data_IF_962647338776
#
_entry.id   IF_962647338776
#
_cell.length_a   1.000
_cell.length_b   1.000
_cell.length_c   1.000
_cell.angle_alpha   90.00
_cell.angle_beta   90.00
_cell.angle_gamma   90.00
#
_symmetry.space_group_name_H-M   'P 1'
#
loop_
_entity.id
_entity.type
_entity.pdbx_description
1 polymer ?
#
# COMPACT_ATOMS: atom_id res chain seq x y z
N UNK A 1 -91.91 20.69 17.92
CA UNK A 1 -91.25 19.84 18.86
C UNK A 1 -90.56 19.32 18.17
N UNK A 2 -89.01 19.82 17.70
CA UNK A 2 -88.07 20.60 17.88
C UNK A 2 -86.88 19.64 18.31
N UNK A 3 -86.04 19.10 16.97
CA UNK A 3 -85.11 19.18 16.89
C UNK A 3 -83.97 18.96 17.53
N UNK A 4 -83.16 18.28 18.42
CA UNK A 4 -81.86 17.98 19.15
C UNK A 4 -81.26 17.23 19.41
N UNK A 5 -80.64 16.06 18.19
CA UNK A 5 -79.61 15.49 18.57
C UNK A 5 -78.96 14.92 17.28
N UNK A 6 -77.81 15.67 17.01
CA UNK A 6 -77.47 15.50 15.73
C UNK A 6 -75.76 16.46 15.81
N UNK A 7 -75.20 16.75 16.57
CA UNK A 7 -74.14 17.17 15.87
C UNK A 7 -72.82 17.31 17.55
N UNK A 8 -72.18 16.12 16.98
CA UNK A 8 -71.34 16.24 18.34
C UNK A 8 -70.31 15.02 17.69
N UNK A 9 -70.66 14.11 16.47
CA UNK A 9 -69.30 13.10 15.87
C UNK A 9 -68.66 13.47 14.39
N UNK A 10 -68.17 14.79 14.54
CA UNK A 10 -67.47 14.98 13.11
C UNK A 10 -66.35 16.05 13.49
N UNK A 11 -65.59 15.71 14.07
CA UNK A 11 -64.22 16.58 14.81
C UNK A 11 -63.28 15.88 15.16
N UNK A 12 -62.82 14.73 14.30
CA UNK A 12 -61.67 14.37 14.49
C UNK A 12 -60.88 13.90 13.64
N UNK A 13 -60.71 13.75 12.64
CA UNK A 13 -60.76 13.23 11.28
C UNK A 13 -59.56 14.60 10.31
N UNK A 14 -58.86 15.44 10.85
CA UNK A 14 -58.15 16.38 10.10
C UNK A 14 -56.78 16.65 10.60
N UNK A 15 -56.22 15.97 11.52
CA UNK A 15 -54.34 16.17 11.70
C UNK A 15 -53.66 14.73 11.16
N UNK A 16 -53.97 14.93 9.74
CA UNK A 16 -52.56 13.52 9.13
C UNK A 16 -51.67 14.97 8.74
N UNK A 17 -51.14 15.76 9.45
CA UNK A 17 -49.77 16.12 9.58
C UNK A 17 -48.82 15.62 8.53
N UNK A 18 -48.60 16.31 7.64
CA UNK A 18 -47.36 15.59 6.55
C UNK A 18 -45.97 15.96 7.27
N UNK A 19 -45.65 15.28 8.06
CA UNK A 19 -44.37 15.36 8.40
C UNK A 19 -43.05 15.17 7.36
N UNK A 20 -42.89 16.32 6.93
CA UNK A 20 -41.86 16.32 5.99
C UNK A 20 -40.90 15.61 7.10
N UNK A 21 -40.69 14.52 6.42
CA UNK A 21 -39.30 13.55 7.11
C UNK A 21 -38.37 13.86 6.38
N UNK A 22 -37.69 15.12 6.75
CA UNK A 22 -36.40 16.01 6.29
C UNK A 22 -35.54 14.28 6.45
N UNK A 23 -34.90 13.86 5.63
CA UNK A 23 -33.92 12.87 5.32
C UNK A 23 -32.78 13.40 6.09
N UNK A 24 -32.37 12.51 7.36
CA UNK A 24 -31.53 13.26 8.46
C UNK A 24 -30.30 13.14 7.34
N UNK A 25 -29.58 14.58 6.93
CA UNK A 25 -28.30 14.22 6.28
C UNK A 25 -26.98 13.86 7.65
N UNK A 26 -26.30 12.89 7.14
CA UNK A 26 -25.30 12.00 7.68
C UNK A 26 -24.76 13.68 7.94
N UNK A 27 -24.51 14.20 9.01
CA UNK A 27 -23.10 14.74 9.70
C UNK A 27 -21.70 14.60 9.42
N UNK A 28 -21.56 15.38 8.02
CA UNK A 28 -20.25 15.26 7.32
C UNK A 28 -18.92 15.90 8.68
N UNK A 29 -18.34 15.23 8.74
CA UNK A 29 -17.35 15.37 9.96
C UNK A 29 -16.12 15.91 9.02
N UNK A 30 -15.49 17.31 8.56
CA UNK A 30 -14.06 17.59 8.52
C UNK A 30 -13.02 17.94 9.02
N UNK A 31 -12.12 17.69 8.81
CA UNK A 31 -10.49 17.65 9.76
C UNK A 31 -9.25 18.14 8.39
N UNK A 32 -8.48 19.61 9.09
CA UNK A 32 -7.43 19.27 8.43
C UNK A 32 -6.32 18.51 8.82
N UNK A 33 -5.48 18.24 8.43
CA UNK A 33 -4.11 17.44 8.52
C UNK A 33 -3.52 16.98 7.08
N UNK A 34 -1.98 16.94 7.60
CA UNK A 34 -1.49 16.14 6.64
C UNK A 34 -1.57 14.51 6.30
N UNK A 35 -1.40 14.10 7.47
CA UNK A 35 -1.62 12.65 7.22
C UNK A 35 -2.95 12.16 8.45
N UNK A 36 -2.97 11.12 7.70
CA UNK A 36 -4.61 10.42 7.94
C UNK A 36 -3.81 8.59 8.60
N UNK A 37 -4.08 8.59 9.87
CA UNK A 37 -4.09 7.25 10.66
C UNK A 37 -5.14 6.60 10.38
N UNK A 38 -5.15 5.18 10.40
CA UNK A 38 -6.13 4.56 10.31
C UNK A 38 -5.93 3.00 11.19
N UNK A 39 -6.70 2.83 12.24
CA UNK A 39 -6.56 2.01 13.71
C UNK A 39 -8.11 1.14 13.55
N UNK A 40 -8.45 0.34 12.51
CA UNK A 40 -9.98 0.41 12.28
C UNK A 40 -10.33 -1.56 12.05
N UNK A 41 -9.98 -2.04 13.32
CA UNK A 41 -9.54 -3.27 12.86
C UNK A 41 -10.89 -3.94 12.94
N UNK A 42 -11.48 -5.40 11.72
CA UNK A 42 -12.38 -5.73 11.73
C UNK A 42 -13.69 -5.11 11.34
N UNK A 43 -13.24 -4.47 9.77
CA UNK A 43 -14.61 -3.47 9.51
C UNK A 43 -14.83 -4.01 7.99
N UNK A 44 -15.93 -4.35 7.92
CA UNK A 44 -16.21 -4.79 6.73
C UNK A 44 -15.82 -4.50 5.75
N UNK A 45 -15.61 -3.23 5.32
CA UNK A 45 -15.05 -2.48 4.55
C UNK A 45 -15.04 -0.87 4.59
N UNK A 46 -13.59 -0.42 4.24
CA UNK A 46 -13.07 0.92 4.55
C UNK A 46 -12.60 1.20 2.84
N UNK A 47 -13.48 2.58 2.41
CA UNK A 47 -13.45 3.42 1.28
C UNK A 47 -12.91 4.60 1.54
N UNK A 48 -11.35 4.87 0.96
CA UNK A 48 -10.75 5.79 0.80
C UNK A 48 -10.92 6.30 -0.78
N UNK A 49 -11.16 7.85 -0.74
CA UNK A 49 -11.75 8.84 -1.94
C UNK A 49 -10.75 9.61 -1.83
N UNK A 50 -9.65 9.37 -2.78
CA UNK A 50 -8.87 11.30 -2.81
C UNK A 50 -9.77 11.93 -3.93
N UNK A 51 -9.86 13.31 -2.78
CA UNK A 51 -11.23 14.17 -3.50
C UNK A 51 -10.11 15.55 -3.88
N UNK A 52 -9.87 15.46 -5.00
CA UNK A 52 -8.60 16.55 -5.95
C UNK A 52 -9.46 17.67 -5.18
N UNK A 53 -10.33 18.34 -5.05
CA UNK A 53 -10.90 19.73 -4.74
C UNK A 53 -10.51 20.27 -3.64
N UNK A 54 -10.38 18.88 -2.81
CA UNK A 54 -9.76 19.22 -1.31
C UNK A 54 -8.57 19.48 -1.18
N UNK A 55 -7.81 20.87 -0.35
CA UNK A 55 -6.42 21.62 -0.20
C UNK A 55 -5.71 20.68 0.95
N UNK A 56 -6.65 20.09 1.59
CA UNK A 56 -6.00 20.07 3.24
C UNK A 56 -6.89 18.55 4.02
N UNK A 57 -6.69 17.96 4.68
CA UNK A 57 -7.31 17.25 5.40
C UNK A 57 -7.88 15.67 4.89
N UNK A 58 -9.16 15.34 5.78
CA UNK A 58 -10.42 14.10 5.57
C UNK A 58 -11.44 14.74 5.99
N UNK A 59 -12.43 14.29 5.20
CA UNK A 59 -13.89 14.45 5.68
C UNK A 59 -14.20 13.12 5.56
N UNK A 60 -15.44 12.25 6.77
CA UNK A 60 -15.77 11.11 7.71
C UNK A 60 -17.18 11.36 6.60
N UNK A 61 -17.64 10.48 5.92
CA UNK A 61 -18.85 10.16 5.81
C UNK A 61 -19.44 9.30 6.83
N UNK A 62 -20.37 9.77 7.86
CA UNK A 62 -20.63 8.78 8.37
C UNK A 62 -22.18 8.51 8.62
N UNK A 63 -22.17 7.60 7.48
CA UNK A 63 -23.90 7.37 7.47
C UNK A 63 -24.02 5.96 8.21
N UNK A 64 -22.76 5.22 8.99
CA UNK A 64 -22.88 4.65 9.71
C UNK A 64 -21.79 4.28 10.66
N UNK A 65 -20.95 5.44 10.91
CA UNK A 65 -20.12 5.89 12.05
C UNK A 65 -20.27 6.07 13.61
N UNK A 66 -21.73 5.11 14.38
CA UNK A 66 -21.96 5.37 15.49
C UNK A 66 -20.49 4.65 16.44
N UNK A 67 -19.50 3.91 15.78
CA UNK A 67 -18.65 3.40 15.98
C UNK A 67 -17.15 3.74 16.08
N UNK A 68 -17.06 5.11 15.06
CA UNK A 68 -15.95 5.66 15.29
C UNK A 68 -15.69 6.59 15.68
N UNK A 69 -14.24 6.88 15.85
CA UNK A 69 -14.11 7.82 17.08
C UNK A 69 -12.70 8.92 15.77
N UNK A 70 -12.97 10.15 15.79
CA UNK A 70 -12.27 10.86 14.30
C UNK A 70 -11.77 11.98 15.76
N UNK A 71 -10.36 12.37 15.67
CA UNK A 71 -9.37 12.80 16.97
C UNK A 71 -8.21 13.75 15.71
N UNK A 72 -7.76 14.73 16.09
CA UNK A 72 -6.93 15.99 15.19
C UNK A 72 -5.63 15.58 16.03
N UNK A 73 -4.27 15.00 15.88
CA UNK A 73 -2.97 15.70 17.09
C UNK A 73 -2.38 16.45 16.23
N UNK A 74 -1.58 17.17 16.97
CA UNK A 74 -0.06 18.09 16.92
C UNK A 74 0.80 16.66 17.00
N UNK A 75 1.35 16.30 16.63
CA UNK A 75 2.75 15.46 16.46
C UNK A 75 4.01 15.83 16.11
N UNK A 76 4.75 16.18 16.45
CA UNK A 76 6.28 16.53 16.28
C UNK A 76 6.41 17.70 14.98
N UNK A 77 5.08 18.39 15.03
CA UNK A 77 5.43 19.43 14.10
C UNK A 77 3.92 19.58 13.00
N UNK A 78 4.06 18.23 12.54
CA UNK A 78 2.65 17.59 11.57
C UNK A 78 1.51 17.57 12.49
N UNK A 79 0.52 17.84 11.54
CA UNK A 79 -1.09 17.59 11.82
C UNK A 79 -1.24 16.27 11.63
N UNK A 80 -1.90 15.60 12.28
CA UNK A 80 -1.92 14.30 12.48
C UNK A 80 -3.89 13.79 12.65
N UNK A 81 -4.12 12.90 11.85
CA UNK A 81 -5.75 12.64 11.52
C UNK A 81 -5.84 11.44 11.80
N UNK A 82 -6.44 10.90 13.29
CA UNK A 82 -6.56 9.43 13.72
C UNK A 82 -7.90 9.12 13.42
N UNK A 83 -7.96 7.99 12.83
CA UNK A 83 -9.06 7.37 12.91
C UNK A 83 -9.47 5.76 13.50
N UNK A 84 -9.68 6.13 14.63
CA UNK A 84 -10.47 4.56 15.04
C UNK A 84 -11.33 3.94 15.67
N UNK A 85 -11.66 2.70 15.42
CA UNK A 85 -13.27 1.69 15.67
C UNK A 85 -13.01 1.83 17.08
N UNK A 86 -14.09 1.65 18.23
CA UNK A 86 -14.15 0.90 19.34
C UNK A 86 -14.52 0.04 19.63
N UNK A 87 -14.59 -0.70 18.37
CA UNK A 87 -15.59 -2.60 18.65
C UNK A 87 -15.20 -2.70 17.19
N UNK A 88 -15.01 -4.23 16.50
CA UNK A 88 -15.31 -4.85 15.76
C UNK A 88 -16.60 -4.42 14.90
N UNK A 89 -16.70 -4.23 13.39
CA UNK A 89 -18.25 -4.04 13.08
C UNK A 89 -17.65 -5.25 11.36
N UNK A 90 -17.94 -6.26 11.31
CA UNK A 90 -17.64 -6.81 10.21
C UNK A 90 -18.52 -6.75 9.25
N UNK A 91 -19.67 -5.73 9.38
CA UNK A 91 -20.70 -5.80 8.24
C UNK A 91 -20.48 -4.10 8.19
N UNK A 92 -19.63 -3.39 8.70
CA UNK A 92 -19.27 -1.83 9.40
C UNK A 92 -18.48 -1.34 7.37
N UNK A 93 -19.13 -0.09 6.95
CA UNK A 93 -18.68 0.60 6.09
C UNK A 93 -18.25 1.54 5.98
N UNK A 94 -17.02 2.22 5.93
CA UNK A 94 -16.49 3.72 6.02
C UNK A 94 -16.36 4.45 4.73
N UNK A 95 -16.55 5.40 4.78
CA UNK A 95 -16.18 6.29 3.53
C UNK A 95 -15.13 7.51 3.95
N UNK A 96 -14.39 7.18 3.50
CA UNK A 96 -13.43 8.97 3.75
C UNK A 96 -13.09 9.40 2.56
N UNK A 97 -13.09 10.53 2.64
CA UNK A 97 -12.63 11.60 1.57
C UNK A 97 -11.31 12.31 2.00
N UNK A 98 -10.19 12.20 1.35
CA UNK A 98 -9.03 12.35 1.69
C UNK A 98 -8.17 13.27 0.47
N UNK A 99 -7.13 14.94 1.05
CA UNK A 99 -6.93 14.66 -0.43
C UNK A 99 -5.93 14.23 -0.71
N UNK A 100 -5.31 14.93 -2.33
CA UNK A 100 -4.24 14.66 -2.97
C UNK A 100 -2.68 14.08 -2.07
N UNK A 101 -3.10 15.33 -1.18
CA UNK A 101 -1.77 15.40 -0.36
C UNK A 101 -1.39 15.25 1.13
N UNK A 102 -2.80 14.66 1.25
CA UNK A 102 -2.72 13.38 2.68
C UNK A 102 -2.15 12.13 2.90
N UNK A 103 -1.06 12.12 3.68
CA UNK A 103 -0.15 10.81 3.81
C UNK A 103 -1.29 9.80 4.03
N UNK A 104 -1.54 8.70 4.37
CA UNK A 104 -2.20 7.66 4.79
C UNK A 104 -1.63 6.18 5.29
N UNK A 105 -1.89 6.25 6.58
CA UNK A 105 -1.13 5.16 7.35
C UNK A 105 -2.10 4.44 7.90
N UNK A 106 -2.27 2.92 7.77
CA UNK A 106 -2.69 1.86 7.93
C UNK A 106 -2.23 0.83 9.07
N UNK A 107 -2.62 0.89 10.33
CA UNK A 107 -1.79 0.09 11.14
C UNK A 107 -3.49 -0.99 11.64
N UNK A 108 -2.25 -1.99 12.49
CA UNK A 108 -3.30 -3.49 13.27
C UNK A 108 -4.70 -3.47 12.31
N UNK A 109 -5.02 -3.93 11.13
CA UNK A 109 -5.86 -3.57 10.42
C UNK A 109 -6.20 -4.81 10.12
N UNK A 110 -6.43 -5.54 10.82
CA UNK A 110 -7.19 -7.28 10.78
C UNK A 110 -8.65 -7.40 10.22
N UNK A 111 -9.11 -8.31 9.20
CA UNK A 111 -10.42 -8.42 8.77
C UNK A 111 -10.97 -7.48 8.34
N UNK A 112 -10.69 -6.45 7.27
CA UNK A 112 -10.91 -5.32 6.78
C UNK A 112 -10.82 -5.24 5.40
N UNK A 113 -11.51 -4.56 4.52
CA UNK A 113 -11.19 -4.54 3.08
C UNK A 113 -11.23 -3.21 2.86
N UNK A 114 -9.66 -3.02 1.85
CA UNK A 114 -9.22 -1.50 2.19
C UNK A 114 -9.87 -1.45 0.49
N UNK A 115 -10.59 -0.53 -0.04
CA UNK A 115 -10.80 0.42 -1.63
C UNK A 115 -10.13 1.68 -1.57
N UNK A 116 -9.31 2.08 -2.09
CA UNK A 116 -8.24 3.57 -2.05
C UNK A 116 -8.44 4.02 -4.13
N UNK A 117 -9.36 4.99 -3.96
CA UNK A 117 -10.12 5.27 -5.10
C UNK A 117 -9.14 6.62 -5.79
N UNK A 118 -8.45 7.18 -6.63
CA UNK A 118 -7.87 8.38 -6.52
C UNK A 118 -6.19 7.84 -6.40
N UNK A 119 -5.31 9.24 -6.78
CA UNK A 119 -3.97 9.31 -6.40
C UNK A 119 -3.48 9.71 -5.16
N UNK A 120 -3.00 9.16 -4.17
CA UNK A 120 -2.03 8.78 -2.79
C UNK A 120 -0.63 9.54 -3.03
N UNK A 121 -0.42 10.50 -2.31
CA UNK A 121 0.80 11.17 -2.14
C UNK A 121 1.86 9.93 -1.28
N UNK A 122 1.51 9.11 -0.23
CA UNK A 122 2.01 8.55 0.26
C UNK A 122 0.93 7.58 0.70
N UNK A 123 1.35 5.97 0.92
CA UNK A 123 0.80 5.02 1.59
C UNK A 123 1.88 4.54 2.59
N UNK A 124 1.78 4.28 3.87
CA UNK A 124 2.08 3.12 5.22
C UNK A 124 0.98 2.27 5.10
N UNK A 125 1.48 0.77 5.54
CA UNK A 125 0.17 -0.48 5.63
C UNK A 125 1.03 -1.10 6.22
N UNK A 126 0.30 -1.58 7.58
CA UNK A 126 0.81 -2.82 8.22
C UNK A 126 -0.91 -3.34 7.97
N UNK A 127 -0.72 -5.02 7.11
CA UNK A 127 -1.68 -5.97 6.73
C UNK A 127 -1.86 -7.35 7.36
N UNK A 128 -2.36 -7.99 8.28
CA UNK A 128 -2.76 -9.09 8.43
C UNK A 128 -4.56 -9.52 8.29
N UNK A 129 -3.93 -10.95 7.20
CA UNK A 129 -4.69 -11.00 6.48
C UNK A 129 -6.29 -10.39 6.09
N UNK A 130 -5.90 -9.56 5.11
CA UNK A 130 -6.62 -8.51 4.37
C UNK A 130 -6.43 -8.15 2.98
N UNK A 131 -7.49 -8.15 2.33
CA UNK A 131 -7.50 -6.97 1.22
C UNK A 131 -7.46 -5.68 0.85
N UNK A 132 -6.75 -5.20 -0.07
CA UNK A 132 -6.44 -3.98 -0.22
C UNK A 132 -6.67 -3.85 -2.26
N UNK A 133 -7.14 -2.81 -2.16
CA UNK A 133 -7.40 -2.38 -3.67
C UNK A 133 -6.82 -0.56 -3.73
N UNK A 134 -6.24 -0.67 -5.06
CA UNK A 134 -5.52 0.98 -4.81
C UNK A 134 -5.76 1.13 -6.13
N UNK A 135 -6.10 2.50 -6.49
CA UNK A 135 -5.91 2.78 -7.68
C UNK A 135 -4.08 3.53 -8.18
N UNK A 136 -4.22 4.63 -7.40
CA UNK A 136 -2.73 4.90 -7.56
C UNK A 136 -1.99 5.74 -6.31
N UNK A 137 -0.69 5.03 -6.15
CA UNK A 137 0.20 5.82 -4.93
C UNK A 137 1.81 6.27 -5.20
N UNK A 138 1.81 7.06 -4.80
CA UNK A 138 3.59 7.66 -5.06
C UNK A 138 4.66 7.27 -4.56
N UNK A 139 4.22 6.72 -2.85
CA UNK A 139 4.85 6.09 -2.09
C UNK A 139 4.45 5.05 -1.49
N UNK A 140 5.02 4.30 -1.22
CA UNK A 140 4.61 2.72 -0.75
C UNK A 140 5.89 2.34 0.56
N UNK A 141 4.90 2.66 1.66
CA UNK A 141 5.87 1.63 2.75
C UNK A 141 4.85 0.17 2.82
N UNK A 142 4.81 -1.21 2.70
CA UNK A 142 3.89 -1.87 2.68
C UNK A 142 4.44 -3.28 3.81
N UNK A 143 3.88 -3.49 4.67
CA UNK A 143 4.26 -4.95 5.41
C UNK A 143 2.98 -5.91 5.34
N UNK A 144 2.97 -6.79 4.91
CA UNK A 144 1.86 -7.94 4.58
C UNK A 144 2.24 -9.09 5.52
N UNK A 145 1.59 -9.89 6.06
CA UNK A 145 1.37 -10.87 6.95
C UNK A 145 0.54 -11.89 6.71
N UNK A 146 -0.04 -13.25 6.88
CA UNK A 146 -0.37 -14.23 6.71
C UNK A 146 -1.29 -14.25 5.31
N UNK A 147 -2.68 -14.27 5.12
CA UNK A 147 -3.11 -14.43 3.97
C UNK A 147 -3.85 -12.88 2.98
N UNK A 148 -2.66 -11.53 2.93
CA UNK A 148 -3.13 -10.48 2.92
C UNK A 148 -3.27 -10.21 1.06
N UNK A 149 -3.63 -10.15 0.59
CA UNK A 149 -4.01 -9.53 -1.26
C UNK A 149 -3.85 -7.93 -1.26
N UNK A 150 -3.04 -8.05 -1.91
CA UNK A 150 -3.11 -6.27 -2.05
C UNK A 150 -2.49 -6.26 -3.88
N UNK A 151 -3.69 -5.38 -4.06
CA UNK A 151 -3.59 -4.59 -5.63
C UNK A 151 -3.38 -2.97 -5.73
N UNK A 152 -2.78 -3.00 -6.58
CA UNK A 152 -2.41 -1.54 -6.82
C UNK A 152 -2.05 -1.22 -8.27
N UNK A 153 -2.97 0.28 -9.07
CA UNK A 153 -3.12 0.47 -10.11
C UNK A 153 -1.72 0.50 -10.66
N UNK A 154 -1.19 1.92 -10.14
CA UNK A 154 0.01 2.16 -10.24
C UNK A 154 1.03 2.54 -9.37
N UNK A 155 2.17 2.69 -8.78
CA UNK A 155 3.19 2.48 -8.43
C UNK A 155 4.16 3.75 -8.68
N UNK A 156 4.30 5.01 -8.24
CA UNK A 156 5.08 5.84 -8.81
C UNK A 156 6.24 6.31 -7.57
N UNK A 157 7.54 6.65 -8.23
CA UNK A 157 8.38 7.27 -7.31
C UNK A 157 9.28 6.69 -6.54
N UNK A 158 8.61 5.84 -5.32
CA UNK A 158 9.49 4.63 -4.49
C UNK A 158 8.51 3.74 -3.63
N UNK A 159 9.00 2.63 -3.66
CA UNK A 159 7.90 1.43 -2.87
C UNK A 159 9.00 0.39 -1.80
N UNK A 160 8.46 0.26 -0.78
CA UNK A 160 9.26 -1.06 0.34
C UNK A 160 8.27 -1.62 0.93
N UNK A 161 8.45 -2.73 0.24
CA UNK A 161 7.39 -3.91 0.29
C UNK A 161 8.18 -5.56 1.46
N UNK A 162 7.57 -5.48 2.64
CA UNK A 162 7.64 -6.72 3.12
C UNK A 162 7.05 -7.63 3.48
N UNK A 163 6.65 -9.12 2.99
CA UNK A 163 5.56 -9.79 2.75
C UNK A 163 5.98 -11.46 3.50
N UNK A 164 5.62 -12.04 4.08
CA UNK A 164 5.28 -13.43 4.39
C UNK A 164 4.14 -14.06 4.22
N UNK A 165 3.97 -15.41 4.85
CA UNK A 165 2.95 -16.07 4.75
C UNK A 165 3.10 -16.61 3.19
N UNK A 166 1.36 -16.39 3.21
CA UNK A 166 0.75 -16.51 1.58
C UNK A 166 0.21 -15.50 1.02
N UNK A 167 0.74 -14.05 1.68
CA UNK A 167 0.40 -12.99 1.21
C UNK A 167 0.68 -12.45 -0.22
N UNK A 168 0.15 -11.86 -1.15
CA UNK A 168 0.10 -11.66 -3.00
C UNK A 168 -0.13 -10.25 -2.80
N UNK A 169 1.08 -10.13 -3.50
CA UNK A 169 0.86 -8.27 -3.83
C UNK A 169 1.07 -8.28 -5.49
N UNK A 170 0.65 -7.44 -6.47
CA UNK A 170 0.49 -6.81 -7.70
C UNK A 170 -0.09 -6.19 -7.71
N UNK A 171 1.01 -5.13 -8.91
CA UNK A 171 0.88 -3.91 -9.38
C UNK A 171 0.91 -4.19 -10.63
N UNK A 172 -0.16 -3.24 -11.57
CA UNK A 172 -0.42 -3.09 -12.65
C UNK A 172 0.60 -2.26 -13.74
N UNK A 173 1.29 -1.32 -13.01
CA UNK A 173 2.62 -0.45 -12.97
C UNK A 173 3.61 -0.07 -12.55
N UNK A 174 4.50 -0.25 -13.12
CA UNK A 174 5.11 0.76 -11.72
C UNK A 174 6.37 1.52 -12.00
N UNK A 175 6.56 3.04 -12.24
CA UNK A 175 7.60 3.94 -12.56
C UNK A 175 8.31 4.99 -11.15
N UNK A 176 9.38 3.63 -11.06
CA UNK A 176 9.91 3.86 -9.25
C UNK A 176 11.42 4.03 -9.83
N UNK A 177 11.70 5.17 -9.18
CA UNK A 177 13.47 5.78 -8.84
C UNK A 177 13.79 4.34 -7.62
N UNK A 178 13.59 3.87 -6.84
CA UNK A 178 13.50 2.95 -6.09
C UNK A 178 12.68 1.52 -5.38
N UNK A 179 12.66 0.06 -5.61
CA UNK A 179 12.22 -0.67 -5.35
C UNK A 179 12.95 -1.55 -4.39
N UNK A 180 12.26 -1.65 -3.32
CA UNK A 180 12.75 -3.07 -2.19
C UNK A 180 11.66 -3.35 -2.02
N UNK A 181 11.75 -4.87 -2.41
CA UNK A 181 10.72 -6.09 -1.74
C UNK A 181 11.48 -7.22 -0.84
N UNK A 182 11.01 -7.85 0.16
CA UNK A 182 11.31 -8.93 0.95
C UNK A 182 10.50 -9.70 1.57
N UNK A 183 10.66 -11.03 0.64
CA UNK A 183 9.37 -12.05 0.40
C UNK A 183 9.83 -13.42 1.33
N UNK A 184 9.18 -13.70 2.47
CA UNK A 184 9.42 -15.30 2.87
C UNK A 184 8.19 -16.11 2.43
N UNK A 185 8.64 -17.46 3.35
CA UNK A 185 7.48 -18.25 3.49
C UNK A 185 6.72 -18.58 1.74
N UNK A 186 5.61 -18.28 1.60
CA UNK A 186 4.77 -18.88 -0.10
C UNK A 186 3.97 -17.02 -0.38
N UNK A 187 4.90 -16.05 0.18
CA UNK A 187 4.39 -14.30 -0.53
C UNK A 187 5.21 -14.66 -1.83
N UNK A 188 4.36 -13.85 -2.83
CA UNK A 188 4.00 -13.80 -4.08
C UNK A 188 3.85 -12.02 -4.34
N UNK A 189 4.96 -11.74 -5.21
CA UNK A 189 4.99 -10.06 -5.75
C UNK A 189 4.99 -9.82 -7.24
N UNK A 190 4.04 -9.16 -7.75
CA UNK A 190 4.00 -8.91 -9.44
C UNK A 190 4.03 -7.79 -9.83
N UNK A 191 4.73 -7.14 -10.54
CA UNK A 191 5.19 -6.38 -11.39
C UNK A 191 4.81 -6.28 -12.97
N UNK A 192 3.80 -6.31 -13.07
CA UNK A 192 3.04 -6.03 -14.49
C UNK A 192 3.70 -5.37 -15.74
N UNK A 193 4.40 -4.56 -15.71
CA UNK A 193 4.95 -3.28 -16.31
C UNK A 193 5.64 -2.28 -15.66
N UNK A 194 6.71 -2.09 -16.24
CA UNK A 194 7.16 -0.47 -15.56
C UNK A 194 8.70 0.05 -16.06
N UNK A 195 9.57 0.97 -15.65
CA UNK A 195 11.00 1.07 -15.66
C UNK A 195 10.71 1.44 -14.08
N UNK A 196 12.17 0.64 -13.15
CA UNK A 196 12.35 0.79 -12.39
C UNK A 196 14.05 1.62 -12.43
N UNK A 197 14.56 2.17 -11.80
CA UNK A 197 16.10 3.12 -11.91
C UNK A 197 16.77 2.04 -10.95
N UNK A 198 16.23 1.63 -9.64
CA UNK A 198 16.96 0.62 -8.58
C UNK A 198 16.26 -0.12 -8.20
N UNK A 199 16.85 -1.74 -8.28
CA UNK A 199 15.48 -2.48 -7.91
C UNK A 199 16.53 -3.47 -6.87
N UNK A 200 15.67 -3.79 -5.82
CA UNK A 200 16.39 -4.91 -4.95
C UNK A 200 15.16 -5.95 -4.60
N UNK A 201 15.60 -6.97 -4.32
CA UNK A 201 14.66 -8.01 -3.98
C UNK A 201 15.13 -9.48 -3.27
N UNK A 202 14.56 -9.50 -1.95
CA UNK A 202 15.31 -10.87 -1.44
C UNK A 202 14.19 -11.68 -1.31
N UNK A 203 14.03 -12.96 -1.62
CA UNK A 203 13.43 -14.02 -1.60
C UNK A 203 13.82 -15.14 -0.24
N UNK A 204 13.07 -15.79 0.74
CA UNK A 204 13.40 -16.86 0.82
C UNK A 204 11.94 -17.74 0.89
N UNK A 205 12.44 -19.45 1.50
CA UNK A 205 11.49 -20.40 1.44
C UNK A 205 11.05 -20.32 -0.38
N UNK A 206 9.44 -20.28 -0.12
CA UNK A 206 9.33 -20.69 -1.62
C UNK A 206 8.16 -19.38 -2.26
N UNK A 207 8.91 -18.06 -1.36
CA UNK A 207 8.46 -17.44 -2.02
C UNK A 207 9.25 -16.83 -3.53
N UNK A 208 7.82 -15.86 -4.03
CA UNK A 208 8.44 -15.99 -5.80
C UNK A 208 8.23 -13.93 -5.95
N UNK A 209 9.10 -13.96 -6.81
CA UNK A 209 8.97 -12.21 -7.46
C UNK A 209 8.98 -11.88 -8.72
N UNK A 210 8.02 -11.86 -9.70
CA UNK A 210 8.12 -11.22 -10.92
C UNK A 210 8.17 -9.63 -11.31
N UNK A 211 8.87 -9.76 -11.97
CA UNK A 211 9.14 -7.82 -12.23
C UNK A 211 9.15 -8.32 -13.96
N UNK A 212 7.56 -7.89 -14.75
CA UNK A 212 7.66 -7.56 -16.48
C UNK A 212 7.79 -6.45 -16.76
N UNK A 213 8.65 -6.49 -16.60
CA UNK A 213 9.44 -4.60 -16.48
C UNK A 213 10.76 -4.39 -16.75
N UNK A 214 10.94 -3.03 -17.03
CA UNK A 214 12.61 -2.85 -17.20
C UNK A 214 13.21 -2.11 -15.36
N UNK A 215 14.76 -2.96 -15.51
CA UNK A 215 15.17 -2.51 -14.32
C UNK A 215 16.78 -1.72 -14.86
N UNK A 216 16.99 -0.34 -14.41
CA UNK A 216 18.37 -0.17 -14.98
C UNK A 216 19.44 -0.62 -13.86
N UNK A 217 19.55 -0.70 -12.52
CA UNK A 217 20.33 -1.26 -11.86
C UNK A 217 19.36 -2.81 -10.84
N UNK A 218 19.83 -4.13 -10.56
CA UNK A 218 18.90 -5.35 -10.07
C UNK A 218 20.36 -5.85 -8.93
N UNK A 219 19.62 -5.51 -7.64
CA UNK A 219 20.30 -6.54 -6.41
C UNK A 219 19.45 -7.44 -6.01
N UNK A 220 19.58 -9.05 -6.28
CA UNK A 220 18.78 -10.00 -6.09
C UNK A 220 19.42 -11.02 -5.13
N UNK A 221 18.73 -11.10 -3.92
CA UNK A 221 19.12 -12.56 -3.22
C UNK A 221 17.68 -13.47 -2.62
N UNK A 222 18.16 -14.60 -3.69
CA UNK A 222 17.09 -15.80 -3.14
C UNK A 222 17.81 -16.79 -2.64
N UNK A 223 16.93 -17.57 -1.92
CA UNK A 223 17.21 -17.98 -1.00
C UNK A 223 16.40 -19.07 -0.56
N UNK A 224 16.50 -20.85 -0.37
CA UNK A 224 15.97 -21.72 -0.23
C UNK A 224 15.35 -22.28 -2.08
N UNK A 225 14.38 -22.48 -1.76
CA UNK A 225 13.12 -22.79 -3.20
C UNK A 225 12.89 -21.49 -3.88
N UNK A 226 12.79 -19.61 -3.12
CA UNK A 226 12.64 -18.48 -4.04
C UNK A 226 13.05 -18.67 -5.60
N UNK A 227 12.35 -17.64 -5.72
CA UNK A 227 12.32 -17.68 -7.57
C UNK A 227 12.03 -16.04 -7.83
N UNK A 228 12.84 -15.56 -8.30
CA UNK A 228 13.11 -14.34 -8.95
C UNK A 228 13.00 -14.07 -10.44
N UNK A 229 12.19 -13.48 -11.17
CA UNK A 229 12.03 -13.38 -12.37
C UNK A 229 12.07 -11.90 -13.20
N UNK A 230 12.91 -11.24 -13.79
CA UNK A 230 12.87 -9.58 -13.99
C UNK A 230 12.90 -10.01 -15.61
N UNK A 231 12.06 -9.43 -16.34
CA UNK A 231 12.12 -9.26 -17.71
C UNK A 231 13.60 -8.92 -18.52
N UNK A 232 13.50 -7.50 -18.17
CA UNK A 232 15.16 -6.97 -18.64
C UNK A 232 15.85 -6.05 -17.08
N UNK A 233 17.15 -6.66 -17.41
CA UNK A 233 17.81 -5.52 -16.78
C UNK A 233 19.10 -5.03 -17.78
N UNK A 234 19.20 -3.49 -17.72
CA UNK A 234 19.72 -2.66 -18.54
C UNK A 234 21.25 -2.65 -18.43
N UNK A 235 21.43 -2.80 -17.31
CA UNK A 235 22.66 -2.31 -16.25
C UNK A 235 23.21 -3.24 -15.28
N UNK A 236 24.18 -2.95 -14.19
CA UNK A 236 24.61 -4.56 -13.12
C UNK A 236 23.48 -4.67 -12.66
N UNK A 237 23.72 -5.99 -12.41
CA UNK A 237 23.16 -7.20 -11.85
C UNK A 237 23.81 -7.73 -10.26
N UNK A 238 23.30 -7.67 -9.50
CA UNK A 238 24.39 -9.26 -8.45
C UNK A 238 23.34 -9.60 -7.64
N UNK A 239 23.58 -10.99 -8.47
CA UNK A 239 22.57 -12.02 -7.53
C UNK A 239 23.54 -12.97 -6.40
N UNK A 240 22.90 -13.39 -5.90
CA UNK A 240 23.37 -14.34 -4.68
C UNK A 240 21.58 -15.06 -4.06
N UNK A 241 22.36 -16.28 -3.11
CA UNK A 241 21.77 -17.22 -2.71
C UNK A 241 21.83 -18.82 -3.45
N UNK A 242 21.03 -19.31 -3.14
CA UNK A 242 21.12 -20.75 -3.63
C UNK A 242 19.56 -20.89 -4.36
N UNK A 243 18.37 -19.79 -4.52
CA UNK A 243 17.38 -19.92 -5.06
C UNK A 243 17.45 -19.72 -6.62
N UNK A 244 16.04 -19.30 -7.19
CA UNK A 244 16.75 -19.39 -8.74
C UNK A 244 16.10 -17.87 -8.85
N UNK A 245 17.14 -17.36 -9.94
CA UNK A 245 17.08 -15.81 -10.15
C UNK A 245 16.87 -16.01 -11.79
N UNK A 246 15.86 -15.54 -12.71
CA UNK A 246 16.38 -15.35 -14.08
C UNK A 246 15.96 -14.04 -14.54
N UNK A 247 16.66 -13.19 -15.59
CA UNK A 247 16.20 -12.51 -16.30
C UNK A 247 16.61 -12.62 -17.73
N UNK A 248 15.71 -11.91 -18.31
CA UNK A 248 15.44 -11.69 -20.08
C UNK A 248 14.69 -13.30 -20.11
N UNK A 249 13.69 -13.18 -19.28
CA UNK A 249 12.69 -14.25 -20.18
C UNK A 249 10.84 -13.17 -20.43
N UNK A 250 11.26 -12.67 -21.55
CA UNK A 250 9.94 -12.43 -22.09
C UNK A 250 8.49 -12.89 -21.78
N UNK A 251 7.72 -12.16 -20.94
CA UNK A 251 5.91 -12.64 -20.54
C UNK A 251 6.40 -14.02 -20.33
N UNK A 252 6.73 -14.44 -19.14
CA UNK A 252 6.54 -15.09 -18.26
C UNK A 252 6.97 -16.51 -18.15
N UNK A 253 7.30 -16.70 -20.18
CA UNK A 253 7.50 -17.86 -20.60
C UNK A 253 9.18 -18.83 -19.81
N UNK A 254 8.48 -19.38 -19.08
CA UNK A 254 9.67 -20.24 -18.33
C UNK A 254 10.29 -20.85 -18.75
N UNK A 255 11.31 -20.46 -19.78
CA UNK A 255 12.13 -21.50 -20.30
C UNK A 255 12.87 -22.88 -18.95
N UNK A 256 11.97 -23.74 -18.93
CA UNK A 256 12.50 -24.62 -18.28
C UNK A 256 13.56 -24.68 -18.89
N UNK A 257 14.80 -25.56 -18.68
CA UNK A 257 15.70 -26.19 -19.25
C UNK A 257 15.17 -27.56 -20.27
N UNK A 258 15.28 -27.88 -20.95
CA UNK A 258 14.57 -28.72 -21.86
C UNK A 258 15.21 -30.13 -21.09
N UNK A 259 14.35 -30.87 -20.30
CA UNK A 259 14.94 -32.16 -19.64
C UNK A 259 15.06 -32.78 -21.42
N UNK A 260 16.59 -33.33 -21.06
CA UNK A 260 16.92 -34.18 -22.37
C UNK A 260 16.59 -35.00 -22.98
N UNK A 261 15.89 -35.20 -23.96
CA UNK A 261 15.24 -35.56 -25.02
C UNK A 261 14.77 -37.23 -24.39
N UNK A 262 14.01 -37.96 -23.69
CA UNK A 262 13.99 -39.39 -23.60
C UNK A 262 14.10 -40.04 -24.75
N UNK A 263 15.42 -40.85 -24.30
CA UNK A 263 15.78 -42.06 -24.81
C UNK A 263 14.45 -42.97 -25.77
N UNK A 264 14.96 -43.02 -27.43
CA UNK A 264 14.33 -43.69 -28.02
C UNK A 264 13.67 -44.29 -27.59
N UNK A 265 12.33 -45.07 -27.80
CA UNK A 265 11.24 -45.92 -27.66
C UNK A 265 12.05 -47.92 -27.84
N UNK A 266 12.49 -48.36 -27.03
CA UNK A 266 12.95 -49.56 -27.47
C UNK A 266 11.56 -50.39 -28.10
N UNK A 267 12.19 -51.42 -28.72
CA UNK A 267 11.37 -52.22 -30.57
C UNK A 267 10.54 -53.05 -29.13
N UNK A 268 9.50 -53.58 -29.59
CA UNK A 268 8.67 -54.42 -28.92
C UNK A 268 9.11 -55.73 -28.71
N UNK A 269 8.93 -56.69 -27.92
CA UNK A 269 9.04 -57.82 -28.36
C UNK A 269 7.63 -58.76 -28.39
N UNK A 270 8.12 -59.51 -29.76
CA UNK A 270 7.08 -60.69 -29.93
C UNK A 270 6.39 -60.86 -29.17
N UNK A 271 4.87 -60.82 -29.15
CA UNK A 271 3.74 -62.23 -28.59
C UNK A 271 3.64 -63.69 -28.93
N UNK A 272 3.28 -64.27 -28.04
CA UNK A 272 2.84 -65.85 -28.40
C UNK A 272 1.19 -65.80 -27.85
N UNK A 273 0.80 -66.57 -28.01
CA UNK A 273 -1.18 -66.33 -28.55
C UNK A 273 -1.68 -66.69 -26.67
N UNK A 274 -2.71 -66.52 -26.63
CA UNK A 274 -3.59 -67.29 -25.89
C UNK A 274 -4.47 -68.42 -26.28
N UNK A 275 -4.78 -69.32 -25.01
CA UNK A 275 -6.54 -69.48 -24.94
C UNK A 275 -6.71 -69.87 -23.93
N UNK A 276 -8.16 -69.64 -23.86
CA UNK A 276 -9.15 -70.40 -22.96
C UNK A 276 -9.83 -69.14 -21.72
N UNK A 277 -11.05 -69.26 -21.46
CA UNK A 277 -12.06 -68.98 -20.13
C UNK A 277 -12.32 -70.26 -19.97
N UNK A 278 -13.00 -70.31 -18.29
CA UNK A 278 -14.01 -70.12 -17.60
C UNK A 278 -13.99 -69.29 -16.20
N UNK A 279 -14.84 -69.75 -15.67
CA UNK A 279 -16.36 -69.51 -15.66
C UNK A 279 -16.76 -68.93 -14.47
N UNK A 280 -17.39 -67.81 -14.29
CA UNK A 280 -18.37 -66.97 -13.37
C UNK A 280 -19.03 -67.54 -12.22
N UNK A 281 -18.41 -67.13 -10.78
CA UNK A 281 -18.49 -67.61 -9.58
C UNK A 281 -18.15 -66.07 -8.73
N UNK A 282 -18.94 -66.35 -7.35
CA UNK A 282 -20.56 -65.28 -7.01
C UNK A 282 -20.16 -64.23 -5.89
N UNK A 283 -20.99 -63.55 -5.68
CA UNK A 283 -21.17 -62.58 -5.18
C UNK A 283 -21.03 -62.72 -3.63
N UNK A 284 -20.00 -61.83 -2.63
CA UNK A 284 -19.60 -62.02 -1.76
C UNK A 284 -20.04 -61.03 -0.80
N UNK A 285 -20.68 -61.71 0.43
CA UNK A 285 -21.28 -60.13 1.32
C UNK A 285 -20.92 -59.03 1.79
N UNK A 286 -21.70 -57.87 2.42
CA UNK A 286 -20.77 -56.77 3.11
C UNK A 286 -20.33 -57.11 4.08
N UNK A 287 -18.94 -56.84 4.10
CA UNK A 287 -17.55 -56.53 4.70
C UNK A 287 -18.45 -55.91 6.37
N UNK A 288 -18.38 -56.22 7.26
CA UNK A 288 -18.42 -55.94 8.65
C UNK A 288 -17.73 -54.94 9.20
N UNK A 289 -18.52 -53.70 9.39
CA UNK A 289 -17.54 -52.50 9.94
C UNK A 289 -16.37 -53.02 11.09
N UNK A 290 -15.18 -52.88 11.18
CA UNK A 290 -14.33 -53.40 11.91
C UNK A 290 -14.36 -52.15 12.50
N UNK A 291 -14.25 -51.86 13.66
CA UNK A 291 -14.45 -51.48 15.23
C UNK A 291 -13.38 -50.55 15.28
N UNK A 292 -13.28 -49.52 15.16
CA UNK A 292 -12.30 -48.20 15.85
C UNK A 292 -11.95 -48.80 16.89
N UNK A 293 -10.07 -48.87 17.14
CA UNK A 293 -9.97 -49.07 18.63
C UNK A 293 -10.23 -47.86 19.56
N UNK A 294 -10.06 -48.46 20.85
CA UNK A 294 -10.68 -47.10 21.94
C UNK A 294 -9.32 -45.89 21.88
N UNK A 295 -10.10 -44.39 21.97
CA UNK A 295 -8.60 -43.39 22.22
C UNK A 295 -7.71 -44.08 23.26
N UNK A 296 -6.07 -43.81 22.54
CA UNK A 296 -5.91 -43.96 23.69
C UNK A 296 -5.15 -42.52 24.67
N UNK A 297 -5.40 -42.69 25.74
CA UNK A 297 -5.69 -41.52 26.46
C UNK A 297 -4.38 -40.75 26.52
N UNK A 298 -4.43 -39.50 26.06
CA UNK A 298 -2.67 -38.90 26.17
C UNK A 298 -2.53 -38.55 27.46
N UNK A 299 -1.24 -38.78 27.83
CA UNK A 299 -0.60 -38.75 28.99
C UNK A 299 -1.04 -37.30 29.61
N UNK A 300 -1.43 -37.12 30.55
CA UNK A 300 -1.88 -36.28 31.56
C UNK A 300 -0.65 -34.83 31.56
N UNK A 301 -0.61 -33.65 31.15
CA UNK A 301 0.62 -32.59 31.37
C UNK A 301 1.35 -33.08 32.36
N UNK A 302 2.57 -33.34 32.46
CA UNK A 302 3.54 -33.18 33.55
C UNK A 302 3.61 -32.02 33.94
N UNK A 303 2.89 -31.40 35.30
CA UNK A 303 4.02 -30.08 35.70
C UNK A 303 4.80 -29.95 35.17
N UNK A 304 5.48 -28.28 34.76
CA UNK A 304 6.83 -28.00 34.21
C UNK A 304 7.54 -28.00 35.81
N UNK A 305 9.11 -28.38 35.96
CA UNK A 305 9.31 -28.07 36.93
C UNK A 305 9.45 -26.37 37.42
N UNK A 306 8.87 -26.30 38.53
CA UNK A 306 8.99 -25.10 38.93
C UNK A 306 10.52 -24.84 39.34
N UNK A 307 11.00 -24.07 38.50
CA UNK A 307 12.24 -22.76 37.89
C UNK A 307 12.51 -22.61 39.61
N UNK A 308 13.52 -23.26 40.31
CA UNK A 308 13.92 -22.86 41.41
C UNK A 308 14.26 -21.21 41.56
N UNK A 309 13.56 -20.79 42.98
CA UNK A 309 13.58 -19.14 42.81
C UNK A 309 15.00 -18.79 42.41
N UNK A 310 15.11 -18.01 41.56
CA UNK A 310 16.43 -16.97 41.39
C UNK A 310 16.74 -16.28 42.63
N UNK A 311 17.14 -16.36 43.47
CA UNK A 311 17.76 -14.85 44.41
C UNK A 311 17.54 -13.74 43.62
N UNK A 312 16.74 -12.88 43.79
CA UNK A 312 16.71 -11.41 43.40
C UNK A 312 18.21 -10.52 44.21
N UNK A 313 18.76 -10.59 43.42
CA UNK A 313 19.71 -9.58 43.66
C UNK A 313 19.25 -8.57 45.17
N UNK A 314 19.84 -8.44 46.27
CA UNK A 314 19.41 -7.49 47.23
C UNK A 314 19.57 -5.98 46.60
N UNK A 315 18.15 -5.08 46.78
CA UNK A 315 18.17 -3.92 46.37
C UNK A 315 19.15 -3.21 46.57
N UNK A 316 19.64 -2.53 45.45
CA UNK A 316 21.04 -1.83 46.00
C UNK A 316 21.13 -0.90 46.51
N UNK A 317 21.45 -0.54 47.92
CA UNK A 317 21.24 0.90 48.70
C UNK A 317 21.14 1.83 47.92
N UNK A 318 19.93 2.30 47.93
CA UNK A 318 19.63 3.63 47.44
C UNK A 318 20.72 4.78 47.95
N UNK A 319 21.18 5.92 47.11
CA UNK A 319 22.43 6.65 47.32
C UNK A 319 21.49 7.46 48.44
N UNK A 320 22.10 7.89 49.36
CA UNK A 320 21.23 9.10 50.76
C UNK A 320 20.88 10.30 49.46
N UNK A 321 20.04 10.59 49.67
CA UNK A 321 19.60 12.09 48.96
C UNK A 321 20.70 13.38 49.45
N UNK A 322 21.62 14.02 48.86
CA UNK A 322 22.29 15.16 49.17
C UNK A 322 21.23 16.11 50.35
N UNK A 323 21.70 16.72 50.96
CA UNK A 323 20.63 17.65 52.02
C UNK A 323 20.54 18.75 51.00
N UNK A 324 19.44 19.32 51.05
CA UNK A 324 18.77 20.31 50.22
C UNK A 324 19.67 21.46 50.26
N UNK A 325 19.59 22.23 48.78
CA UNK A 325 20.43 23.31 48.52
C UNK A 325 18.97 24.26 48.73
N UNK A 326 19.30 25.24 49.55
CA UNK A 326 18.21 26.21 49.17
C UNK A 326 18.09 26.74 47.48
N UNK A 327 16.88 26.25 46.86
CA UNK A 327 16.54 26.82 45.97
C UNK A 327 16.65 28.87 45.71
N UNK A 328 17.43 29.03 44.38
CA UNK A 328 17.61 30.41 44.15
C UNK A 328 15.83 30.94 44.02
N UNK A 329 15.09 31.80 44.95
CA UNK A 329 13.45 32.62 44.16
C UNK A 329 14.03 32.90 43.18
N UNK A 330 13.13 32.52 42.34
CA UNK A 330 13.06 33.09 40.82
C UNK A 330 12.08 34.22 41.29
N UNK A 331 13.08 35.16 40.25
CA UNK A 331 12.54 36.66 40.47
C UNK A 331 11.18 36.89 38.99
N UNK A 332 10.36 36.94 40.04
CA UNK A 332 9.00 37.44 38.79
C UNK A 332 9.75 38.42 37.67
N UNK A 333 9.26 37.90 36.49
CA UNK A 333 8.91 38.64 35.33
C UNK A 333 8.29 40.11 35.12
N UNK A 334 9.30 41.06 35.32
CA UNK A 334 8.86 42.61 35.59
C UNK A 334 7.16 42.35 34.16
N UNK A 335 6.14 43.14 34.66
CA UNK A 335 5.25 43.17 33.58
C UNK A 335 5.48 44.55 32.50
N UNK A 336 5.42 43.70 31.21
CA UNK A 336 5.31 43.95 30.13
C UNK A 336 4.45 45.53 30.13
N UNK A 337 4.67 46.22 30.02
CA UNK A 337 3.92 47.98 29.55
C UNK A 337 3.01 47.56 28.08
N UNK A 338 1.88 47.93 28.41
CA UNK A 338 1.07 48.02 27.04
C UNK A 338 1.30 49.84 26.52
N UNK A 339 1.82 49.41 25.16
CA UNK A 339 1.54 50.80 24.43
C UNK A 339 0.37 51.34 24.57
N UNK A 340 0.04 52.25 24.62
CA UNK A 340 -1.15 53.37 24.73
C UNK A 340 -1.57 53.72 23.07
N UNK A 341 -2.73 53.53 22.99
CA UNK A 341 -3.58 53.99 21.82
C UNK A 341 -3.33 55.47 21.75
N UNK A 342 -2.55 56.02 20.33
CA UNK A 342 -3.00 57.28 19.92
C UNK A 342 -3.62 57.01 18.55
N UNK A 343 -4.87 57.59 19.03
CA UNK A 343 -5.82 58.12 17.73
C UNK A 343 -5.24 59.71 17.54
N UNK A 344 -4.66 59.48 16.09
CA UNK A 344 -4.95 61.24 15.29
C UNK A 344 -6.58 61.55 14.95
N UNK A 345 -6.37 62.72 14.70
CA UNK A 345 -7.85 63.34 14.73
C UNK A 345 -7.87 63.61 13.32
N UNK A 346 -9.42 63.94 12.97
CA UNK A 346 -9.89 63.90 11.68
C UNK A 346 -9.80 65.37 10.82
N UNK A 347 -9.05 65.91 9.79
CA UNK A 347 -8.73 66.86 8.87
C UNK A 347 -9.40 67.05 7.92
N UNK A 348 -10.14 67.07 7.39
CA UNK A 348 -11.01 67.96 5.76
C UNK A 348 -10.46 68.97 5.16
N UNK A 349 -9.33 68.42 4.13
CA UNK A 349 -9.29 69.18 3.21
C UNK A 349 -9.99 68.99 1.86
N UNK A 350 -10.79 69.43 0.95
CA UNK A 350 -11.52 69.08 -0.17
C UNK A 350 -10.64 68.84 -1.18
N UNK A 351 -10.93 68.69 -2.69
CA UNK A 351 -9.78 68.15 -3.29
C UNK A 351 -9.63 69.54 -4.72
N UNK A 352 -8.10 69.63 -5.59
CA UNK A 352 -8.16 70.41 -6.95
C UNK A 352 -7.74 69.15 -7.75
N UNK A 353 -8.10 69.31 -9.24
CA UNK A 353 -8.16 69.02 -10.35
C UNK A 353 -6.80 69.33 -11.50
N UNK A 354 -6.61 68.12 -11.82
CA UNK A 354 -6.12 68.61 -13.05
C UNK A 354 -6.04 67.32 -14.06
N UNK A 355 -6.51 66.73 -14.94
CA UNK A 355 -6.76 66.27 -16.11
C UNK A 355 -5.79 67.15 -17.23
N UNK A 356 -5.33 66.52 -18.54
CA UNK A 356 -5.12 65.60 -18.96
C UNK A 356 -3.99 65.50 -19.77
N UNK A 357 -3.44 64.08 -20.23
CA UNK A 357 -2.68 63.78 -22.09
C UNK A 357 -2.98 62.28 -21.88
N UNK A 358 -3.71 61.50 -22.70
CA UNK A 358 -3.67 61.09 -23.81
C UNK A 358 -2.25 60.13 -24.16
N UNK A 359 -2.61 58.78 -24.25
CA UNK A 359 -2.19 58.01 -25.28
C UNK A 359 -3.45 56.89 -25.74
N UNK A 360 -4.32 56.52 -26.80
CA UNK A 360 -4.63 55.48 -27.17
C UNK A 360 -3.82 54.46 -28.14
N UNK A 361 -3.78 53.21 -27.53
CA UNK A 361 -4.20 52.36 -29.26
C UNK A 361 -5.08 51.08 -28.51
N UNK A 362 -5.74 51.03 -29.77
CA UNK A 362 -7.30 50.43 -30.09
C UNK A 362 -7.61 49.02 -29.78
N UNK A 363 -8.50 47.94 -29.37
CA UNK A 363 -8.63 46.76 -29.33
C UNK A 363 -8.91 46.41 -30.91
N UNK A 364 -8.58 45.26 -31.41
CA UNK A 364 -9.44 44.21 -32.79
C UNK A 364 -9.73 43.37 -32.56
N UNK A 365 -10.76 42.69 -32.91
CA UNK A 365 -11.53 41.57 -32.53
C UNK A 365 -11.76 40.42 -34.47
N UNK A 366 -12.13 39.30 -34.85
CA UNK A 366 -11.58 38.30 -35.45
C UNK A 366 -12.17 38.12 -36.21
N UNK A 367 -11.14 37.14 -37.39
CA UNK A 367 -12.03 36.66 -38.36
C UNK A 367 -10.66 35.26 -38.88
N UNK A 368 -12.07 34.87 -39.48
CA UNK A 368 -11.39 33.00 -39.81
C UNK A 368 -10.56 32.41 -40.38
N UNK A 369 -10.69 31.52 -41.03
CA UNK A 369 -10.15 30.85 -42.28
C UNK A 369 -9.93 29.97 -42.39
N UNK A 370 -10.86 28.76 -43.08
CA UNK A 370 -10.77 27.33 -43.52
C UNK A 370 -9.20 26.90 -44.44
N UNK A 371 -9.76 25.34 -44.46
CA UNK A 371 -8.04 24.77 -44.60
C UNK A 371 -8.17 24.53 -46.79
N UNK A 372 -7.22 23.84 -47.27
CA UNK A 372 -7.14 22.88 -48.11
C UNK A 372 -5.84 22.22 -48.06
N UNK A 373 -5.97 20.86 -49.19
CA UNK A 373 -6.50 19.72 -49.36
C UNK A 373 -5.76 18.25 -49.14
N UNK A 374 -6.32 17.23 -49.65
CA UNK A 374 -5.91 16.44 -49.38
C UNK A 374 -4.62 15.67 -50.81
N UNK A 375 -3.92 14.97 -50.51
CA UNK A 375 -3.37 14.23 -51.81
C UNK A 375 -2.67 12.58 -51.41
N UNK A 376 -3.49 11.94 -52.08
CA UNK A 376 -3.69 10.70 -52.47
C UNK A 376 -1.96 10.19 -52.92
N UNK A 377 -1.78 8.95 -52.40
CA UNK A 377 -0.85 8.31 -53.63
C UNK A 377 0.41 7.63 -52.50
N UNK A 378 0.15 6.57 -52.48
CA UNK A 378 0.92 5.44 -53.31
C UNK A 378 1.96 5.05 -53.56
N UNK A 379 2.41 3.87 -52.92
CA UNK A 379 3.28 2.44 -54.00
C UNK A 379 4.80 2.48 -53.14
N UNK A 380 5.32 2.00 -52.28
CA UNK A 380 6.24 0.81 -51.91
C UNK A 380 7.96 1.15 -52.47
N UNK A 381 9.18 0.15 -52.05
CA UNK A 381 9.98 -0.40 -51.64
C UNK A 381 11.31 0.67 -51.70
N UNK A 382 12.04 1.06 -50.82
CA UNK A 382 13.69 0.69 -51.40
C UNK A 382 14.15 0.57 -50.09
N UNK A 383 15.36 -0.20 -49.96
CA UNK A 383 16.27 -1.07 -49.19
C UNK A 383 17.46 -0.73 -48.90
N UNK A 384 18.13 -1.31 -47.75
CA UNK A 384 18.71 -0.67 -46.73
C UNK A 384 20.05 -0.05 -46.99
N UNK A 385 20.46 0.94 -46.46
CA UNK A 385 21.81 1.85 -45.73
C UNK A 385 22.57 1.35 -45.22
N UNK A 386 23.73 0.37 -45.31
CA UNK A 386 24.57 0.01 -44.57
C UNK A 386 25.73 1.43 -44.77
N UNK A 387 26.18 1.40 -43.96
CA UNK A 387 27.63 1.97 -43.85
C UNK A 387 27.96 2.88 -42.24
N UNK A 388 29.28 2.80 -41.65
CA UNK A 388 30.24 2.06 -40.92
C UNK A 388 30.32 2.32 -39.35
N UNK A 389 30.91 1.55 -39.10
CA UNK A 389 31.58 1.21 -37.52
C UNK A 389 32.67 2.27 -37.60
N UNK A 390 32.94 2.71 -36.45
CA UNK A 390 34.20 3.47 -35.83
C UNK A 390 34.49 2.71 -34.36
N UNK A 391 35.49 1.61 -34.64
CA UNK A 391 37.16 1.61 -33.63
C UNK A 391 36.76 1.81 -31.98
N UNK A 392 37.02 0.59 -31.61
CA UNK A 392 37.55 0.36 -29.93
C UNK A 392 38.87 0.83 -30.02
N UNK A 393 39.08 1.50 -28.83
CA UNK A 393 40.25 1.30 -28.18
C UNK A 393 40.35 0.71 -26.66
N UNK A 394 41.05 -0.04 -26.43
CA UNK A 394 41.86 -0.90 -25.13
C UNK A 394 43.47 -0.60 -25.30
N UNK A 395 43.69 -1.00 -24.23
CA UNK A 395 43.66 -0.56 -22.93
C UNK A 395 44.92 0.52 -22.77
N UNK A 396 44.87 1.00 -21.34
CA UNK A 396 46.13 1.85 -20.55
C UNK A 396 46.62 0.79 -19.23
N UNK A 397 47.84 0.05 -19.52
CA UNK A 397 48.14 -0.70 -18.18
C UNK A 397 48.92 0.63 -17.40
N UNK A 398 48.59 0.49 -15.96
CA UNK A 398 49.49 1.37 -14.73
C UNK A 398 49.61 0.20 -13.64
N UNK A 399 50.77 -0.15 -13.37
CA UNK A 399 51.13 -1.21 -12.68
C UNK A 399 50.74 -1.27 -10.74
N UNK A 400 51.52 -1.75 -10.58
CA UNK A 400 51.07 -2.00 -8.97
C UNK A 400 51.87 -1.36 -7.56
N UNK A 401 51.60 -0.73 -6.84
CA UNK A 401 51.82 -0.42 -5.56
C UNK A 401 51.97 -1.25 -4.55
N UNK A 402 53.27 -1.42 -4.04
CA UNK A 402 53.53 -2.62 -3.08
C UNK A 402 53.48 -2.29 -1.58
N UNK A 403 52.91 -3.22 -0.63
CA UNK A 403 53.24 -3.25 1.01
C UNK A 403 53.76 -2.16 1.79
N UNK A 404 52.81 -1.63 2.80
CA UNK A 404 53.05 -1.48 3.92
C UNK A 404 52.61 -2.75 4.85
N UNK A 405 53.21 -3.22 5.92
CA UNK A 405 53.70 -3.75 6.96
C UNK A 405 53.88 -2.97 8.11
N UNK A 406 53.16 -2.74 9.10
CA UNK A 406 53.17 -1.84 10.45
C UNK A 406 52.56 -2.40 11.57
N UNK A 407 52.93 -2.88 12.13
CA UNK A 407 53.07 -3.03 13.70
C UNK A 407 52.82 -1.73 14.17
N UNK A 408 51.45 -1.96 15.55
CA UNK A 408 51.99 -1.17 16.87
C UNK A 408 50.72 -1.37 17.80
N UNK A 409 49.89 -1.89 18.13
CA UNK A 409 50.76 -2.02 19.71
C UNK A 409 50.13 -1.18 20.69
N UNK A 410 49.21 -1.42 22.04
CA UNK A 410 48.37 -0.80 22.70
C UNK A 410 47.07 -1.48 23.34
#
# INVERSE_FOLDING_TARGET
MTSRTALRILLLATLAGAASVHPAEAARVSMSGEDLDLAIPCTGQVRIVVDTTMKDGATLDSSSATQVTMRTGKEDGDSRISIATKSCAPSGKLTISVSPYTGVSIHDSHDTNFVIKGKLASLDASLDSTSMDIENTQSLDLSMHGASNVHIGSLERAAQIVASGTSTFTADSAKLTALSAQLTNQASFTISQGDIEALTIVTADNASATVLGNASVATVTANGTGAVNIERVSGPIVRSGNGSVRVGAQNGVVYRPTEASPTAPTPPASQPQAPVAPPAVPTSPPTASEASPPPVLAPAPQPSPQAAPQEIPAPSKEPAAPPSQPIPQATPPAPTVSPEAQAPIPETVLPAAKLPATNQQEPSAPQPVSPPPATTGSNAPETPHTDPAPSTPAPAASKPASDEAGKQGG
#
